data_IF_476252062449
#
_entry.id   IF_476252062449
#
_cell.length_a   1.000
_cell.length_b   1.000
_cell.length_c   1.000
_cell.angle_alpha   90.00
_cell.angle_beta   90.00
_cell.angle_gamma   90.00
#
_symmetry.space_group_name_H-M   'P 1'
#
loop_
_entity.id
_entity.type
_entity.pdbx_description
1 polymer ?
#
# COMPACT_ATOMS: atom_id res chain seq x y z
N UNK A 1 -63.33 57.06 -56.07
CA UNK A 1 -62.53 55.77 -56.43
C UNK A 1 -61.20 56.11 -56.20
N UNK A 2 -60.24 55.02 -55.91
CA UNK A 2 -59.28 54.60 -55.30
C UNK A 2 -57.64 54.83 -55.89
N UNK A 3 -56.49 54.93 -55.26
CA UNK A 3 -55.14 54.25 -55.23
C UNK A 3 -54.49 54.21 -54.50
N UNK A 4 -54.22 52.89 -53.90
CA UNK A 4 -52.82 52.63 -53.26
C UNK A 4 -51.50 52.77 -53.06
N UNK A 5 -51.78 52.72 -51.78
CA UNK A 5 -50.06 52.78 -51.14
C UNK A 5 -49.36 51.20 -51.52
N UNK A 6 -48.21 51.43 -51.82
CA UNK A 6 -47.36 49.63 -51.90
C UNK A 6 -46.45 50.12 -50.25
N UNK A 7 -46.30 48.74 -50.10
CA UNK A 7 -45.49 48.48 -48.80
C UNK A 7 -44.21 48.34 -48.67
N UNK A 8 -43.63 48.66 -47.29
CA UNK A 8 -42.52 48.61 -47.00
C UNK A 8 -42.09 47.32 -46.50
N UNK A 9 -40.93 46.36 -46.91
CA UNK A 9 -40.61 45.53 -46.63
C UNK A 9 -39.91 45.30 -45.38
N UNK A 10 -40.52 44.03 -43.90
CA UNK A 10 -40.06 44.06 -42.79
C UNK A 10 -38.74 42.96 -42.69
N UNK A 11 -37.68 43.12 -42.14
CA UNK A 11 -36.52 42.45 -41.81
C UNK A 11 -37.03 41.58 -40.57
N UNK A 12 -37.43 40.52 -41.07
CA UNK A 12 -37.88 39.40 -39.97
C UNK A 12 -37.38 37.96 -40.31
N UNK A 13 -35.87 38.41 -39.84
CA UNK A 13 -34.58 37.11 -40.22
C UNK A 13 -33.35 37.31 -39.33
N UNK A 14 -33.56 37.34 -37.99
CA UNK A 14 -32.12 36.88 -37.10
C UNK A 14 -32.70 36.59 -36.08
N UNK A 15 -33.60 35.85 -35.80
CA UNK A 15 -33.94 35.49 -34.09
C UNK A 15 -33.65 33.52 -34.07
N UNK A 16 -33.59 33.04 -35.42
CA UNK A 16 -33.26 31.52 -35.60
C UNK A 16 -31.76 31.17 -35.70
N UNK A 17 -30.59 32.44 -36.19
CA UNK A 17 -29.80 31.86 -36.51
C UNK A 17 -28.55 32.21 -35.46
N UNK A 18 -29.42 32.78 -34.43
CA UNK A 18 -28.44 32.97 -33.47
C UNK A 18 -28.46 31.39 -32.43
N UNK A 19 -29.49 31.37 -32.78
CA UNK A 19 -29.91 29.57 -31.78
C UNK A 19 -28.99 28.68 -32.03
N UNK A 20 -28.76 28.51 -34.00
CA UNK A 20 -28.04 27.85 -34.40
C UNK A 20 -26.09 28.06 -33.73
N UNK A 21 -26.06 28.92 -33.65
CA UNK A 21 -24.62 29.59 -33.75
C UNK A 21 -24.05 29.27 -32.42
N UNK A 22 -25.31 29.49 -31.68
CA UNK A 22 -24.98 29.43 -30.11
C UNK A 22 -24.52 27.57 -29.36
N UNK A 23 -25.46 26.74 -30.51
CA UNK A 23 -25.55 25.68 -30.50
C UNK A 23 -24.23 25.12 -31.10
N UNK A 24 -23.95 25.64 -32.11
CA UNK A 24 -22.33 25.02 -32.88
C UNK A 24 -21.31 25.36 -32.10
N UNK A 25 -21.36 26.56 -31.39
CA UNK A 25 -20.40 27.06 -30.55
C UNK A 25 -19.93 26.31 -29.29
N UNK A 26 -20.71 26.17 -28.69
CA UNK A 26 -21.21 24.74 -27.39
C UNK A 26 -20.67 23.61 -27.52
N UNK A 27 -21.27 23.16 -29.08
CA UNK A 27 -20.38 21.45 -29.00
C UNK A 27 -19.06 21.79 -29.55
N UNK A 28 -18.16 22.76 -30.27
CA UNK A 28 -17.00 23.38 -30.44
C UNK A 28 -16.13 22.94 -29.03
N UNK A 29 -16.70 23.76 -28.06
CA UNK A 29 -16.05 23.77 -26.66
C UNK A 29 -16.37 22.42 -25.91
N UNK A 30 -17.83 21.69 -25.91
CA UNK A 30 -17.68 20.39 -25.41
C UNK A 30 -16.86 19.36 -26.01
N UNK A 31 -16.28 19.73 -27.49
CA UNK A 31 -15.03 18.46 -28.34
C UNK A 31 -14.01 18.72 -27.73
N UNK A 32 -13.65 20.63 -27.19
CA UNK A 32 -12.39 20.09 -26.95
C UNK A 32 -12.07 20.15 -25.76
N UNK A 33 -12.98 20.54 -24.48
CA UNK A 33 -12.99 20.20 -23.51
C UNK A 33 -13.27 18.71 -23.38
N UNK A 34 -13.74 17.66 -24.06
CA UNK A 34 -13.45 16.42 -23.97
C UNK A 34 -12.25 16.16 -24.51
N UNK A 35 -11.43 16.69 -25.07
CA UNK A 35 -10.48 15.97 -25.69
C UNK A 35 -8.68 16.21 -25.27
N UNK A 36 -9.04 17.77 -24.45
CA UNK A 36 -8.55 17.98 -23.22
C UNK A 36 -8.51 17.30 -21.98
N UNK A 37 -9.57 16.33 -21.57
CA UNK A 37 -9.82 15.29 -20.29
C UNK A 37 -9.27 14.13 -21.06
N UNK A 38 -9.23 14.02 -22.47
CA UNK A 38 -9.05 12.97 -22.89
C UNK A 38 -7.45 12.49 -22.59
N UNK A 39 -6.94 13.78 -23.30
CA UNK A 39 -5.84 13.88 -23.22
C UNK A 39 -5.31 13.94 -21.74
N UNK A 40 -5.88 14.49 -21.05
CA UNK A 40 -5.36 14.33 -19.03
C UNK A 40 -5.38 13.23 -18.53
N UNK A 41 -6.28 12.12 -18.50
CA UNK A 41 -6.63 11.02 -18.40
C UNK A 41 -5.45 9.89 -19.16
N UNK A 42 -4.57 10.37 -20.40
CA UNK A 42 -4.03 9.36 -21.26
C UNK A 42 -2.28 9.26 -20.63
N UNK A 43 -2.25 11.05 -20.42
CA UNK A 43 -0.69 11.20 -20.02
C UNK A 43 -0.37 11.42 -18.39
N UNK A 44 -1.64 10.12 -17.90
CA UNK A 44 -1.42 10.13 -16.39
C UNK A 44 0.14 9.64 -16.31
N UNK A 45 0.85 10.21 -15.56
CA UNK A 45 2.31 9.25 -14.94
C UNK A 45 2.25 8.36 -14.28
N UNK A 46 2.88 7.03 -15.19
CA UNK A 46 2.85 6.05 -14.03
C UNK A 46 4.02 5.59 -13.61
N UNK A 47 4.32 5.15 -12.27
CA UNK A 47 5.47 4.67 -11.75
C UNK A 47 6.20 4.00 -12.13
N UNK A 48 7.63 3.89 -12.75
CA UNK A 48 8.76 3.26 -13.62
C UNK A 48 8.96 1.72 -12.99
N UNK A 49 8.78 1.15 -13.82
CA UNK A 49 9.52 -0.73 -13.12
C UNK A 49 10.88 -1.21 -13.46
N UNK A 50 10.96 -1.57 -12.33
CA UNK A 50 12.15 -1.93 -11.72
C UNK A 50 12.18 -3.61 -11.93
N UNK A 51 13.05 -3.91 -12.59
CA UNK A 51 13.51 -5.67 -12.86
C UNK A 51 14.71 -6.14 -12.59
N UNK A 52 15.19 -7.11 -11.86
CA UNK A 52 16.40 -8.01 -11.62
C UNK A 52 16.54 -8.84 -12.91
N UNK A 53 17.09 -8.25 -14.19
CA UNK A 53 17.44 -9.33 -14.98
C UNK A 53 17.72 -10.70 -15.07
N UNK A 54 19.45 -10.26 -14.20
CA UNK A 54 20.67 -11.53 -13.97
C UNK A 54 21.00 -11.05 -12.57
N UNK A 55 21.78 -12.18 -12.05
CA UNK A 55 22.14 -12.01 -10.59
C UNK A 55 23.20 -13.04 -10.75
N UNK A 56 24.70 -13.22 -10.51
CA UNK A 56 25.65 -14.06 -10.39
C UNK A 56 26.27 -13.85 -8.58
N UNK A 57 26.04 -15.11 -8.32
CA UNK A 57 26.66 -15.27 -6.66
C UNK A 57 28.28 -15.54 -7.15
N UNK A 58 29.49 -15.86 -6.83
CA UNK A 58 30.62 -16.80 -6.12
C UNK A 58 29.54 -17.88 -5.59
N UNK A 59 30.03 -19.45 -6.08
CA UNK A 59 29.94 -20.29 -5.47
C UNK A 59 31.07 -20.79 -4.66
N UNK A 60 31.67 -20.33 -5.22
CA UNK A 60 33.41 -21.26 -4.57
C UNK A 60 34.17 -20.12 -4.07
N UNK A 61 35.04 -20.34 -2.85
CA UNK A 61 35.98 -19.44 -2.33
C UNK A 61 36.93 -19.31 -3.36
N UNK A 62 36.80 -17.66 -3.26
CA UNK A 62 38.40 -17.01 -4.42
C UNK A 62 39.95 -17.66 -3.66
N UNK A 63 40.28 -18.32 -4.32
CA UNK A 63 41.59 -18.90 -3.60
C UNK A 63 42.62 -17.96 -4.07
N UNK A 64 42.55 -16.47 -3.72
CA UNK A 64 43.18 -15.59 -3.65
C UNK A 64 42.95 -14.91 -2.48
N UNK A 65 43.59 -15.00 -1.89
CA UNK A 65 44.63 -13.94 -0.69
C UNK A 65 43.75 -12.67 -0.38
N UNK A 66 42.20 -12.50 -0.83
CA UNK A 66 41.20 -11.22 -0.59
C UNK A 66 39.84 -11.67 -0.40
N UNK A 67 39.59 -11.40 0.81
CA UNK A 67 38.43 -11.65 1.96
C UNK A 67 36.66 -10.86 1.20
N UNK A 68 36.91 -10.75 -0.32
CA UNK A 68 35.75 -9.98 -0.81
C UNK A 68 35.43 -10.37 -1.65
N UNK A 69 33.95 -11.14 -1.96
CA UNK A 69 32.99 -11.78 -2.05
C UNK A 69 32.50 -10.50 -3.07
N UNK A 70 32.31 -10.93 -4.63
CA UNK A 70 32.23 -9.77 -5.52
C UNK A 70 30.72 -10.11 -6.09
N UNK A 71 29.47 -9.92 -5.89
CA UNK A 71 28.01 -10.12 -6.66
C UNK A 71 27.87 -9.43 -8.08
N UNK A 72 27.66 -10.20 -8.90
CA UNK A 72 27.30 -9.57 -10.14
C UNK A 72 25.87 -9.23 -10.41
N UNK A 73 25.08 -8.51 -10.91
CA UNK A 73 23.65 -8.06 -10.96
C UNK A 73 23.38 -7.14 -12.52
N UNK A 74 22.40 -7.36 -12.98
CA UNK A 74 21.54 -6.62 -13.90
C UNK A 74 20.46 -6.30 -13.72
N UNK A 75 20.09 -4.61 -13.66
CA UNK A 75 19.00 -4.18 -13.24
C UNK A 75 18.61 -3.00 -14.16
N UNK A 76 17.60 -3.71 -14.63
CA UNK A 76 16.50 -2.80 -15.57
C UNK A 76 15.30 -2.04 -14.67
N UNK A 77 15.31 -0.52 -15.80
CA UNK A 77 14.67 0.27 -15.09
C UNK A 77 13.74 0.42 -16.77
N UNK A 78 12.40 0.61 -16.34
CA UNK A 78 11.47 0.97 -17.91
C UNK A 78 11.04 2.20 -17.17
N UNK A 79 10.91 3.31 -18.03
CA UNK A 79 9.92 4.76 -17.56
C UNK A 79 8.57 3.75 -19.04
N UNK A 80 7.65 3.85 -18.29
CA UNK A 80 6.26 3.08 -19.13
C UNK A 80 5.62 4.56 -19.42
N UNK A 81 6.09 5.84 -18.82
CA UNK A 81 5.37 7.34 -19.59
C UNK A 81 5.84 7.25 -20.86
N UNK A 82 4.64 7.74 -21.47
CA UNK A 82 4.82 8.34 -23.17
C UNK A 82 4.84 9.63 -22.92
N UNK A 83 4.63 10.68 -21.90
CA UNK A 83 4.21 12.03 -21.95
C UNK A 83 5.30 12.41 -21.10
N UNK A 84 6.02 11.88 -20.25
CA UNK A 84 6.73 12.52 -19.04
C UNK A 84 8.34 11.51 -18.76
N UNK A 85 9.24 12.40 -18.67
CA UNK A 85 10.78 12.15 -18.76
C UNK A 85 10.80 11.83 -17.31
N UNK A 86 11.92 11.23 -16.49
CA UNK A 86 11.76 10.67 -15.35
C UNK A 86 13.48 11.61 -15.32
N UNK A 87 13.49 12.46 -13.62
CA UNK A 87 14.74 12.32 -13.45
C UNK A 87 15.09 10.87 -12.03
N UNK A 88 15.82 10.61 -11.90
CA UNK A 88 16.30 9.87 -10.60
C UNK A 88 17.40 10.28 -10.07
N UNK A 89 17.14 10.58 -8.62
CA UNK A 89 18.45 10.73 -7.58
C UNK A 89 19.46 9.52 -7.25
N UNK A 90 19.82 9.38 -6.68
CA UNK A 90 20.89 8.84 -6.54
C UNK A 90 19.73 7.55 -5.72
N UNK A 91 20.35 6.01 -6.63
CA UNK A 91 19.40 5.09 -6.05
C UNK A 91 20.52 4.23 -5.48
N UNK A 92 20.05 3.61 -4.12
CA UNK A 92 20.86 2.70 -3.04
C UNK A 92 19.83 1.33 -3.64
N UNK A 93 20.29 0.07 -4.17
CA UNK A 93 20.24 -1.15 -4.64
C UNK A 93 20.84 -1.71 -3.30
N UNK A 94 19.78 -2.73 -2.65
CA UNK A 94 20.67 -3.43 -1.17
C UNK A 94 19.74 -5.00 -1.37
N UNK A 95 21.09 -6.09 -1.64
CA UNK A 95 20.78 -7.20 -1.49
C UNK A 95 21.00 -7.75 0.28
N UNK A 96 19.76 -8.39 0.46
CA UNK A 96 19.80 -8.82 2.10
C UNK A 96 19.14 -10.91 1.88
N UNK A 97 20.14 -11.04 2.92
CA UNK A 97 19.72 -12.43 2.97
C UNK A 97 19.04 -12.67 4.32
N UNK A 98 18.06 -13.63 4.45
CA UNK A 98 16.92 -12.83 6.08
C UNK A 98 16.85 -11.63 5.93
N UNK A 99 17.73 -11.12 7.50
CA UNK A 99 17.88 -9.43 7.63
C UNK A 99 18.87 -8.86 7.74
N UNK A 100 19.83 -9.98 7.37
CA UNK A 100 21.52 -9.36 6.95
C UNK A 100 21.77 -8.84 5.97
N UNK A 101 22.50 -7.88 6.20
CA UNK A 101 22.77 -7.18 4.86
C UNK A 101 23.80 -8.32 3.66
N UNK A 102 23.51 -8.24 2.62
CA UNK A 102 24.69 -9.15 2.20
C UNK A 102 25.42 -7.78 1.49
N UNK A 103 25.00 -7.01 0.52
CA UNK A 103 25.36 -6.13 -0.27
C UNK A 103 25.06 -4.82 -0.81
N UNK A 104 25.49 -3.47 -0.54
CA UNK A 104 24.48 -2.44 -1.19
C UNK A 104 25.52 -1.97 -2.34
N UNK A 105 24.75 -1.03 -3.17
CA UNK A 105 25.59 -0.25 -4.73
C UNK A 105 24.64 0.83 -4.28
N UNK A 106 25.57 2.30 -4.69
CA UNK A 106 24.83 3.38 -5.00
C UNK A 106 24.69 3.71 -6.50
N UNK A 107 23.35 3.70 -6.95
CA UNK A 107 23.59 3.61 -8.77
C UNK A 107 23.57 5.87 -8.52
N UNK A 108 24.28 5.98 -9.15
CA UNK A 108 24.41 7.88 -9.40
C UNK A 108 23.37 8.45 -10.13
N UNK A 109 22.67 9.36 -9.61
CA UNK A 109 21.40 10.06 -10.89
C UNK A 109 21.60 10.29 -12.19
N UNK A 110 20.43 9.78 -12.81
CA UNK A 110 20.47 9.74 -13.99
C UNK A 110 19.22 10.07 -14.59
N UNK A 111 19.40 10.21 -15.85
CA UNK A 111 18.12 10.85 -16.68
C UNK A 111 17.27 9.91 -17.50
N UNK A 112 16.36 9.58 -17.79
CA UNK A 112 15.74 9.05 -18.76
C UNK A 112 14.66 9.10 -19.58
N UNK A 113 14.51 9.60 -20.61
CA UNK A 113 13.84 9.86 -21.69
C UNK A 113 12.31 9.22 -21.24
N UNK A 114 10.79 9.56 -22.17
CA UNK A 114 9.49 8.82 -22.08
C UNK A 114 9.65 7.76 -22.79
N UNK A 115 8.85 7.09 -22.66
CA UNK A 115 8.82 5.15 -22.57
C UNK A 115 10.33 4.59 -23.45
N UNK A 116 11.33 4.92 -22.55
CA UNK A 116 12.78 4.15 -22.69
C UNK A 116 12.98 3.11 -21.47
N UNK A 117 13.92 2.47 -21.71
CA UNK A 117 14.47 1.22 -21.04
C UNK A 117 15.83 1.68 -20.64
N UNK A 118 16.29 1.27 -19.18
CA UNK A 118 17.61 1.66 -18.96
C UNK A 118 18.44 0.09 -18.32
N UNK A 119 18.92 -0.49 -18.80
CA UNK A 119 19.71 -1.73 -18.46
C UNK A 119 21.10 -0.97 -17.48
N UNK A 120 21.50 -1.87 -16.51
CA UNK A 120 22.82 -1.51 -15.27
C UNK A 120 23.18 -2.66 -15.38
N UNK A 121 24.29 -3.09 -15.64
CA UNK A 121 25.62 -4.40 -15.33
C UNK A 121 26.27 -3.82 -14.85
N UNK A 122 26.65 -4.11 -13.24
CA UNK A 122 27.47 -3.66 -12.24
C UNK A 122 27.81 -4.74 -11.15
N UNK A 123 28.29 -4.65 -9.97
CA UNK A 123 28.89 -5.32 -9.41
C UNK A 123 28.28 -4.66 -7.23
N UNK A 124 28.55 -5.80 -6.81
CA UNK A 124 28.11 -5.53 -5.02
C UNK A 124 29.36 -6.41 -4.22
N UNK A 125 29.85 -5.76 -3.49
CA UNK A 125 30.71 -6.22 -2.45
C UNK A 125 29.84 -6.82 -1.54
N UNK A 126 30.17 -8.41 -0.81
CA UNK A 126 29.25 -9.24 -0.53
C UNK A 126 30.08 -9.03 0.85
N UNK A 127 29.27 -8.65 2.00
CA UNK A 127 29.60 -9.16 3.05
C UNK A 127 30.32 -10.77 3.63
N UNK A 128 31.35 -10.99 3.69
CA UNK A 128 31.95 -12.33 3.92
C UNK A 128 31.13 -13.23 4.65
N UNK A 129 30.92 -12.96 6.26
CA UNK A 129 30.22 -13.70 6.73
C UNK A 129 28.72 -13.50 6.45
N UNK A 130 27.89 -13.10 5.88
CA UNK A 130 26.74 -13.46 5.19
C UNK A 130 26.89 -14.10 3.84
N UNK A 131 27.81 -14.06 3.31
CA UNK A 131 28.12 -14.45 1.85
C UNK A 131 28.41 -16.14 2.54
N UNK A 132 29.28 -16.43 3.85
CA UNK A 132 29.79 -17.52 4.18
C UNK A 132 28.53 -18.39 4.68
N UNK A 133 27.06 -17.66 5.15
CA UNK A 133 26.27 -18.70 5.63
C UNK A 133 25.71 -18.83 4.42
N UNK A 134 25.60 -17.88 2.69
CA UNK A 134 24.88 -18.17 2.32
C UNK A 134 25.11 -19.45 1.46
N UNK A 135 26.31 -19.67 0.92
CA UNK A 135 26.86 -20.62 0.33
C UNK A 135 26.59 -22.07 1.15
N UNK A 136 26.47 -22.08 2.34
CA UNK A 136 25.68 -23.63 3.02
C UNK A 136 24.46 -23.43 2.62
N UNK A 137 23.58 -22.96 2.25
CA UNK A 137 22.07 -22.83 1.94
C UNK A 137 22.73 -22.92 0.34
N UNK A 138 23.31 -22.16 -0.68
CA UNK A 138 23.11 -22.32 -2.32
C UNK A 138 23.48 -23.77 -2.53
N UNK A 139 24.26 -24.56 -1.78
CA UNK A 139 24.46 -26.11 -1.66
C UNK A 139 23.61 -26.88 -1.73
N UNK A 140 22.80 -26.49 -1.36
CA UNK A 140 20.98 -27.11 -1.25
C UNK A 140 20.08 -26.62 -1.91
N UNK A 141 20.57 -25.27 -2.95
CA UNK A 141 19.61 -24.93 -3.77
C UNK A 141 18.25 -24.32 -3.06
N UNK A 142 18.39 -24.21 -1.94
CA UNK A 142 17.33 -23.67 -1.25
C UNK A 142 17.49 -21.89 -0.47
N UNK A 143 18.54 -21.15 -1.01
CA UNK A 143 18.56 -19.67 -0.93
C UNK A 143 17.53 -19.08 -1.90
N UNK A 144 17.04 -17.89 -0.87
CA UNK A 144 16.11 -16.93 -1.15
C UNK A 144 16.32 -15.48 -0.94
N UNK A 145 17.34 -14.28 -1.39
CA UNK A 145 18.11 -13.16 -1.44
C UNK A 145 16.29 -12.25 -1.29
N UNK A 146 16.80 -11.10 -0.46
CA UNK A 146 15.67 -10.04 -0.74
C UNK A 146 16.50 -8.73 -1.02
N UNK A 147 15.74 -8.34 -2.47
CA UNK A 147 16.57 -7.27 -3.11
C UNK A 147 15.47 -6.05 -2.70
N UNK A 148 16.15 -4.89 -2.54
CA UNK A 148 15.79 -3.44 -2.06
C UNK A 148 15.88 -2.36 -3.24
N UNK A 149 14.85 -1.71 -4.06
CA UNK A 149 15.26 -0.27 -4.08
C UNK A 149 15.07 0.83 -3.76
N UNK A 150 15.49 1.90 -2.97
CA UNK A 150 15.15 2.93 -2.76
C UNK A 150 15.71 4.31 -3.37
N UNK A 151 15.39 4.91 -4.17
CA UNK A 151 15.17 6.17 -4.88
C UNK A 151 14.31 7.59 -4.53
N UNK A 152 14.62 8.53 -4.79
CA UNK A 152 13.76 9.73 -5.11
C UNK A 152 13.50 10.17 -6.91
N UNK A 153 12.20 10.21 -6.88
CA UNK A 153 12.18 10.99 -8.69
C UNK A 153 11.60 11.85 -9.09
N UNK A 154 11.61 12.30 -10.08
CA UNK A 154 11.01 13.89 -10.72
C UNK A 154 10.68 13.42 -11.88
N UNK A 155 9.10 13.89 -12.41
CA UNK A 155 8.59 13.69 -13.46
C UNK A 155 8.74 15.50 -14.39
N UNK A 156 9.03 15.18 -15.64
CA UNK A 156 9.03 16.63 -16.42
C UNK A 156 8.08 16.13 -17.10
N UNK A 157 7.26 17.20 -17.65
CA UNK A 157 5.95 16.76 -18.11
C UNK A 157 5.76 18.51 -18.37
N UNK A 158 5.45 18.83 -19.72
CA UNK A 158 5.38 20.11 -20.13
C UNK A 158 6.36 21.30 -19.63
N UNK A 159 7.45 20.63 -20.05
CA UNK A 159 8.32 22.07 -19.13
C UNK A 159 8.41 22.27 -18.27
N UNK A 160 7.57 21.68 -17.18
CA UNK A 160 7.77 22.00 -15.51
C UNK A 160 8.43 20.32 -15.77
N UNK A 161 9.33 20.22 -13.92
CA UNK A 161 9.11 19.00 -12.87
C UNK A 161 8.53 19.15 -11.76
N UNK A 162 7.91 18.07 -11.41
CA UNK A 162 7.53 17.53 -10.32
C UNK A 162 7.96 17.84 -8.96
N UNK A 163 7.52 17.66 -7.75
CA UNK A 163 8.34 17.55 -7.19
C UNK A 163 8.17 15.91 -6.67
N UNK A 164 9.89 15.92 -5.59
CA UNK A 164 10.34 14.14 -5.45
C UNK A 164 9.59 13.78 -4.74
N UNK A 165 9.21 12.28 -5.57
CA UNK A 165 8.60 11.19 -5.22
C UNK A 165 9.22 9.84 -4.82
N UNK A 166 9.56 9.67 -3.65
CA UNK A 166 10.13 8.71 -3.16
C UNK A 166 9.57 6.85 -3.34
N UNK A 167 10.53 6.84 -3.71
CA UNK A 167 10.50 4.51 -4.29
C UNK A 167 11.06 4.09 -3.83
N UNK A 168 10.16 3.46 -2.92
CA UNK A 168 10.85 2.09 -2.10
C UNK A 168 10.24 0.57 -2.79
N UNK A 169 11.08 -0.12 -3.77
CA UNK A 169 10.85 -1.42 -4.37
C UNK A 169 10.97 -2.56 -3.69
N UNK A 170 10.72 -3.56 -3.57
CA UNK A 170 11.42 -5.00 -3.24
C UNK A 170 11.29 -5.82 -3.53
N UNK A 171 11.61 -6.83 -3.84
CA UNK A 171 11.91 -8.51 -4.57
C UNK A 171 12.44 -9.79 -3.78
N UNK A 172 12.11 -10.82 -4.20
CA UNK A 172 12.74 -12.09 -3.96
C UNK A 172 13.26 -12.60 -4.89
N UNK A 173 14.25 -13.07 -4.66
CA UNK A 173 15.09 -13.30 -5.56
C UNK A 173 15.74 -15.15 -4.63
N UNK A 174 14.96 -15.80 -5.65
CA UNK A 174 15.31 -17.06 -5.23
C UNK A 174 16.72 -17.62 -6.06
N UNK A 175 17.58 -18.82 -5.38
CA UNK A 175 19.10 -18.29 -5.47
C UNK A 175 19.04 -19.93 -5.78
N UNK A 176 19.49 -20.38 -7.39
CA UNK A 176 20.14 -22.02 -7.60
C UNK A 176 21.91 -21.77 -7.12
N UNK A 177 21.76 -23.75 -7.26
CA UNK A 177 22.77 -24.06 -6.60
C UNK A 177 24.09 -23.51 -7.34
N UNK A 178 23.84 -23.20 -8.82
CA UNK A 178 24.89 -22.72 -9.43
C UNK A 178 25.49 -20.87 -9.30
N UNK A 179 24.75 -20.38 -8.28
CA UNK A 179 24.72 -18.77 -7.81
C UNK A 179 23.90 -17.73 -7.81
N UNK A 180 23.30 -18.47 -9.41
CA UNK A 180 22.08 -17.67 -10.00
C UNK A 180 20.47 -17.74 -9.87
N UNK A 181 19.87 -16.85 -10.63
CA UNK A 181 18.47 -16.77 -10.34
C UNK A 181 17.73 -18.04 -10.97
N UNK A 182 17.13 -18.57 -9.59
CA UNK A 182 16.53 -20.06 -9.72
C UNK A 182 14.89 -19.61 -9.86
N UNK A 183 14.36 -20.97 -10.95
CA UNK A 183 12.79 -20.83 -11.01
C UNK A 183 13.03 -20.43 -12.49
N UNK A 184 11.20 -20.44 -12.92
CA UNK A 184 11.00 -20.47 -14.58
C UNK A 184 10.83 -19.29 -15.16
N UNK A 185 10.36 -17.92 -14.01
CA UNK A 185 11.03 -17.04 -14.57
C UNK A 185 12.56 -16.22 -14.12
N UNK A 186 13.16 -16.15 -15.34
CA UNK A 186 14.87 -15.74 -15.21
C UNK A 186 14.69 -14.37 -15.12
N UNK A 187 13.58 -13.24 -14.90
CA UNK A 187 13.25 -11.54 -14.65
C UNK A 187 12.63 -11.65 -13.53
N UNK A 188 13.06 -11.38 -12.39
CA UNK A 188 12.57 -10.82 -11.18
C UNK A 188 11.99 -9.56 -11.43
N UNK A 189 10.65 -8.84 -11.87
CA UNK A 189 10.03 -7.59 -11.35
C UNK A 189 9.94 -7.59 -9.55
N UNK A 190 10.39 -6.36 -8.95
CA UNK A 190 10.20 -5.44 -8.18
C UNK A 190 9.00 -4.71 -7.90
N UNK A 191 8.49 -4.86 -6.82
CA UNK A 191 6.86 -4.27 -6.49
C UNK A 191 7.13 -3.11 -5.09
N UNK A 192 6.49 -2.17 -5.08
CA UNK A 192 6.67 -1.51 -3.86
C UNK A 192 5.93 -1.96 -2.64
N UNK A 193 7.41 -1.37 -1.83
CA UNK A 193 6.89 -2.13 -0.49
C UNK A 193 5.72 -1.43 0.34
N UNK A 194 4.89 -2.48 0.84
CA UNK A 194 3.62 -2.22 1.67
C UNK A 194 3.59 -1.19 3.10
N UNK A 195 2.92 -0.38 3.56
CA UNK A 195 2.82 0.02 4.89
C UNK A 195 2.91 -0.78 5.53
N UNK A 196 4.00 -1.05 7.10
CA UNK A 196 4.04 -1.72 8.10
C UNK A 196 3.12 -1.44 9.03
N UNK A 197 1.69 -2.82 10.05
CA UNK A 197 1.65 -2.31 11.08
C UNK A 197 1.93 -2.77 12.29
N UNK A 198 2.03 -1.82 13.40
CA UNK A 198 2.15 -2.56 14.81
C UNK A 198 1.31 -2.45 15.51
N UNK A 199 1.00 -3.37 16.48
CA UNK A 199 0.28 -2.93 17.75
C UNK A 199 1.17 -2.70 18.79
N UNK A 200 1.73 -1.06 19.78
CA UNK A 200 3.15 -1.09 20.67
C UNK A 200 2.48 -0.92 21.69
N UNK A 201 0.97 -0.99 22.26
CA UNK A 201 0.94 -1.10 23.55
C UNK A 201 -0.42 -1.93 23.23
N UNK A 202 -0.89 -2.71 24.66
CA UNK A 202 -2.01 -3.34 24.29
C UNK A 202 -2.35 -3.16 26.07
N UNK A 203 -3.54 -3.15 26.47
CA UNK A 203 -3.99 -2.77 27.59
C UNK A 203 -5.48 -3.41 27.70
N UNK A 204 -5.64 -4.48 28.94
CA UNK A 204 -7.47 -5.13 28.85
C UNK A 204 -7.09 -4.31 30.62
N UNK A 205 -7.96 -3.41 31.10
CA UNK A 205 -8.37 -2.95 32.53
C UNK A 205 -8.81 -4.39 33.02
N UNK A 206 -7.72 -5.35 34.13
CA UNK A 206 -8.07 -5.93 34.81
C UNK A 206 -8.57 -5.23 36.59
N UNK A 207 -9.33 -6.71 37.20
CA UNK A 207 -10.05 -6.07 37.96
C UNK A 207 -9.06 -6.06 39.01
N UNK A 208 -8.32 -5.41 39.37
CA UNK A 208 -7.48 -5.93 40.74
C UNK A 208 -7.97 -5.40 41.64
N UNK A 209 -8.17 -6.24 42.96
CA UNK A 209 -8.55 -6.38 44.58
C UNK A 209 -9.18 -4.56 44.67
N UNK A 210 -10.46 -4.18 44.98
CA UNK A 210 -10.68 -3.05 45.20
C UNK A 210 -10.27 -1.56 44.64
N UNK A 211 -9.71 -1.32 43.52
CA UNK A 211 -9.60 -0.15 43.56
C UNK A 211 -9.44 0.51 41.72
N UNK A 212 -10.76 0.13 41.47
CA UNK A 212 -11.75 0.28 39.97
C UNK A 212 -10.96 1.62 39.14
N UNK A 213 -10.15 1.77 37.97
CA UNK A 213 -9.91 2.48 37.10
C UNK A 213 -10.73 2.23 36.35
N UNK A 214 -12.11 2.03 36.46
CA UNK A 214 -13.25 1.94 35.59
C UNK A 214 -14.36 2.53 35.82
N UNK A 215 -14.77 4.13 35.37
CA UNK A 215 -16.01 4.71 35.76
C UNK A 215 -17.16 3.84 35.30
N UNK A 216 -17.94 4.07 36.95
CA UNK A 216 -19.12 2.47 36.78
C UNK A 216 -20.20 3.71 36.26
N UNK A 217 -20.68 3.23 35.32
CA UNK A 217 -22.15 3.90 35.17
C UNK A 217 -23.23 2.69 35.76
N UNK A 218 -23.72 3.24 36.48
CA UNK A 218 -25.02 2.04 37.43
C UNK A 218 -25.92 2.02 36.59
N UNK A 219 -26.31 0.60 36.05
CA UNK A 219 -27.50 0.00 34.97
C UNK A 219 -26.84 -0.47 33.61
N UNK A 220 -26.47 -2.04 34.01
CA UNK A 220 -26.62 -3.26 32.93
C UNK A 220 -25.05 -3.21 32.67
N UNK A 221 -24.37 -4.62 32.65
CA UNK A 221 -23.41 -4.92 32.26
C UNK A 221 -22.39 -3.98 32.37
N UNK A 222 -21.27 -4.33 33.01
CA UNK A 222 -19.67 -3.64 32.63
C UNK A 222 -19.34 -4.04 31.48
N UNK A 223 -19.52 -2.68 30.18
CA UNK A 223 -18.65 -2.81 29.09
C UNK A 223 -17.29 -2.78 29.12
N UNK A 224 -16.10 -3.82 29.07
CA UNK A 224 -14.79 -3.48 29.07
C UNK A 224 -14.65 -2.47 28.16
N UNK A 225 -13.53 -2.04 28.14
CA UNK A 225 -12.51 -0.99 27.34
C UNK A 225 -11.14 -1.44 27.22
N UNK A 226 -10.77 -1.87 25.94
CA UNK A 226 -9.77 -1.87 25.34
C UNK A 226 -8.44 -0.90 24.89
N UNK A 227 -7.99 -0.82 25.03
CA UNK A 227 -6.69 0.27 25.06
C UNK A 227 -5.53 -0.15 24.11
N UNK A 228 -6.00 0.03 23.09
CA UNK A 228 -4.39 0.08 22.02
C UNK A 228 -3.83 0.98 21.22
N UNK A 229 -2.18 1.15 21.31
CA UNK A 229 -1.57 1.59 20.04
C UNK A 229 -1.23 1.34 19.07
N UNK A 230 -1.36 1.79 17.81
CA UNK A 230 -1.13 1.49 16.42
C UNK A 230 0.02 2.30 15.86
N UNK A 231 1.22 1.57 15.64
CA UNK A 231 1.75 2.10 14.74
C UNK A 231 1.69 1.96 13.41
N UNK A 232 2.04 2.90 12.59
CA UNK A 232 1.33 2.92 10.87
C UNK A 232 2.85 3.37 10.58
N UNK A 233 3.64 2.35 10.03
CA UNK A 233 5.14 2.97 9.06
C UNK A 233 5.09 2.78 7.48
N UNK A 234 5.04 4.15 7.19
CA UNK A 234 5.20 4.52 5.41
C UNK A 234 6.08 4.08 5.66
N UNK A 235 6.71 3.02 4.63
CA UNK A 235 8.23 2.62 3.86
C UNK A 235 8.70 3.47 2.76
N UNK A 236 7.50 4.63 2.67
CA UNK A 236 8.46 5.98 1.43
C UNK A 236 7.63 7.18 1.99
N UNK A 237 8.67 7.89 2.84
CA UNK A 237 8.61 8.41 4.01
C UNK A 237 8.08 9.94 2.98
N UNK A 238 9.00 10.49 1.63
CA UNK A 238 8.72 11.22 0.90
C UNK A 238 7.75 11.38 -0.06
N UNK A 239 6.71 10.36 0.24
CA UNK A 239 5.37 10.55 -0.57
C UNK A 239 4.54 10.19 0.58
N UNK A 240 3.27 10.68 -0.57
CA UNK A 240 2.01 10.41 0.79
C UNK A 240 1.28 9.46 0.38
N UNK A 241 0.93 8.62 1.03
CA UNK A 241 -0.08 7.61 1.46
C UNK A 241 -1.36 7.89 1.91
N UNK A 242 -2.52 7.51 1.31
CA UNK A 242 -3.72 7.86 1.86
C UNK A 242 -4.53 6.14 2.11
N UNK A 243 -5.06 6.12 3.48
CA UNK A 243 -5.52 5.21 3.79
C UNK A 243 -6.92 5.80 3.99
N UNK A 244 -7.75 4.33 2.82
CA UNK A 244 -9.31 4.61 3.50
C UNK A 244 -9.32 4.15 4.86
N UNK A 245 -10.89 4.17 5.16
CA UNK A 245 -11.25 3.68 6.42
C UNK A 245 -10.36 2.24 7.06
N UNK A 246 -10.28 2.32 7.93
CA UNK A 246 -9.52 1.10 8.71
C UNK A 246 -10.06 0.39 9.61
N UNK A 247 -10.70 -1.03 9.30
CA UNK A 247 -11.44 -1.69 10.35
C UNK A 247 -10.27 -2.25 11.34
N UNK A 248 -9.98 -2.22 12.44
CA UNK A 248 -9.67 -3.38 13.19
C UNK A 248 -10.50 -4.15 14.47
N UNK A 249 -10.53 -5.54 14.60
CA UNK A 249 -11.31 -6.44 14.85
C UNK A 249 -10.65 -7.70 15.50
N UNK A 250 -11.23 -7.57 17.25
CA UNK A 250 -10.16 -8.10 18.13
C UNK A 250 -10.84 -9.48 18.06
N UNK A 251 -10.23 -10.48 18.47
CA UNK A 251 -11.05 -11.64 18.75
C UNK A 251 -10.09 -12.76 19.83
N UNK A 252 -11.09 -13.12 20.72
CA UNK A 252 -10.30 -13.89 22.08
C UNK A 252 -11.59 -15.53 21.52
N UNK A 253 -10.32 -16.17 21.38
CA UNK A 253 -11.09 -17.83 20.44
C UNK A 253 -11.57 -17.86 19.37
N UNK A 254 -12.55 -17.82 19.33
CA UNK A 254 -13.38 -17.79 17.81
C UNK A 254 -14.73 -16.44 18.16
N UNK A 255 -14.43 -15.93 19.45
CA UNK A 255 -15.41 -14.59 19.42
C UNK A 255 -15.07 -13.15 19.30
N UNK A 256 -15.84 -12.60 18.23
CA UNK A 256 -15.40 -10.57 18.60
C UNK A 256 -15.15 -10.16 19.95
N UNK A 257 -14.11 -9.84 20.17
CA UNK A 257 -14.38 -9.18 21.55
C UNK A 257 -14.24 -7.06 21.18
N UNK A 258 -13.76 -6.68 20.24
CA UNK A 258 -14.39 -5.20 19.68
C UNK A 258 -13.73 -5.36 18.39
N UNK A 259 -14.44 -3.90 17.91
CA UNK A 259 -14.02 -3.26 16.92
C UNK A 259 -13.93 -2.08 16.49
N UNK A 260 -12.90 -1.47 15.97
CA UNK A 260 -12.73 -0.31 16.18
C UNK A 260 -12.64 0.29 14.64
N UNK A 261 -13.26 1.57 13.65
CA UNK A 261 -13.05 1.84 12.52
C UNK A 261 -11.63 3.48 12.54
N UNK A 262 -11.17 3.35 12.21
CA UNK A 262 -10.20 4.41 12.07
C UNK A 262 -10.87 5.39 10.56
N UNK A 263 -10.96 6.50 10.97
CA UNK A 263 -11.57 6.80 9.28
C UNK A 263 -10.07 7.36 8.41
N UNK A 264 -10.22 7.32 7.92
CA UNK A 264 -9.45 7.96 6.73
C UNK A 264 -8.33 8.66 6.40
N UNK A 265 -7.16 8.61 6.31
CA UNK A 265 -6.14 9.54 6.76
C UNK A 265 -4.79 9.65 5.54
N UNK A 266 -4.81 10.72 5.13
CA UNK A 266 -3.23 11.03 4.62
C UNK A 266 -1.86 11.01 5.81
N UNK A 267 -1.05 9.65 5.46
CA UNK A 267 0.15 9.49 5.99
C UNK A 267 1.26 10.48 4.81
N UNK A 268 2.04 11.72 5.62
CA UNK A 268 3.14 11.88 5.38
C UNK A 268 4.17 11.38 6.14
N UNK A 269 5.59 11.48 5.85
CA UNK A 269 7.22 10.99 7.16
C UNK A 269 6.67 9.47 7.70
N UNK A 270 7.77 9.26 8.09
CA UNK A 270 7.71 7.59 8.52
C UNK A 270 6.82 6.92 9.06
N UNK A 271 6.43 7.50 10.31
CA UNK A 271 6.19 6.68 11.15
C UNK A 271 4.90 8.01 12.13
N UNK A 272 3.53 7.04 12.15
CA UNK A 272 2.48 7.33 12.71
C UNK A 272 1.82 6.82 14.10
N UNK A 273 2.05 7.48 15.07
CA UNK A 273 1.81 6.43 16.19
C UNK A 273 0.35 6.95 16.72
N UNK A 274 -0.61 6.41 17.05
CA UNK A 274 -1.58 6.78 17.59
C UNK A 274 -2.90 5.89 19.25
N UNK A 275 -3.21 6.15 19.80
CA UNK A 275 -3.99 5.49 21.13
C UNK A 275 -4.99 5.49 20.14
N UNK A 276 -5.85 4.61 20.77
CA UNK A 276 -7.04 3.93 20.34
C UNK A 276 -7.61 3.33 21.99
N UNK A 277 -9.08 3.50 22.26
CA UNK A 277 -9.62 2.74 22.92
C UNK A 277 -11.08 2.04 22.13
N UNK A 278 -11.73 1.12 22.79
CA UNK A 278 -12.57 0.19 22.39
C UNK A 278 -13.67 -0.72 23.00
N UNK A 279 -15.08 -0.36 23.21
CA UNK A 279 -15.46 -1.05 23.92
C UNK A 279 -15.77 -2.61 23.29
N UNK A 280 -15.48 -3.22 24.39
CA UNK A 280 -15.71 -4.83 24.02
C UNK A 280 -17.21 -5.79 24.60
N UNK A 281 -17.35 -6.33 23.86
CA UNK A 281 -18.75 -7.30 24.28
C UNK A 281 -18.46 -7.70 25.48
N UNK A 282 -19.53 -7.45 26.58
CA UNK A 282 -19.33 -7.88 27.07
C UNK A 282 -19.55 -9.52 28.24
N UNK A 283 -20.09 -10.38 26.96
CA UNK A 283 -19.92 -11.53 27.52
C UNK A 283 -18.28 -12.19 27.12
N UNK A 284 -18.08 -11.66 26.11
CA UNK A 284 -16.30 -11.96 25.60
C UNK A 284 -15.62 -11.92 26.65
N UNK A 285 -15.63 -10.32 27.18
CA UNK A 285 -14.88 -9.56 27.72
C UNK A 285 -14.65 -10.41 29.12
N UNK A 286 -15.51 -10.65 29.99
CA UNK A 286 -15.68 -11.70 30.87
C UNK A 286 -14.87 -12.42 30.80
N UNK A 287 -14.74 -13.53 29.79
CA UNK A 287 -14.36 -14.69 29.61
C UNK A 287 -12.73 -14.38 29.59
N UNK A 288 -12.21 -13.19 28.62
CA UNK A 288 -10.90 -12.81 28.59
C UNK A 288 -10.31 -12.49 29.44
N UNK A 289 -11.04 -11.77 30.63
CA UNK A 289 -11.00 -10.85 31.92
C UNK A 289 -10.25 -12.34 33.00
N UNK A 290 -11.32 -13.49 32.79
CA UNK A 290 -11.58 -13.98 33.86
C UNK A 290 -9.60 -14.99 33.45
N UNK A 291 -9.84 -15.31 31.81
CA UNK A 291 -8.44 -16.51 31.55
C UNK A 291 -7.16 -15.72 31.85
N UNK A 292 -6.95 -14.14 32.01
CA UNK A 292 -5.89 -13.62 32.16
C UNK A 292 -5.88 -13.62 33.71
N UNK A 293 -6.50 -13.13 34.64
CA UNK A 293 -6.30 -13.64 35.97
C UNK A 293 -5.64 -15.18 36.55
N UNK A 294 -5.70 -15.74 35.24
CA UNK A 294 -5.54 -17.81 36.15
C UNK A 294 -4.35 -17.50 35.23
N UNK A 295 -4.41 -17.12 33.83
CA UNK A 295 -2.48 -17.80 33.08
C UNK A 295 -2.93 -16.71 32.05
N UNK A 296 -1.63 -16.62 31.00
CA UNK A 296 -1.38 -15.64 30.09
C UNK A 296 -2.29 -16.07 28.64
N UNK A 297 -3.06 -15.23 28.14
CA UNK A 297 -3.80 -15.48 27.58
C UNK A 297 -3.36 -14.61 25.86
N UNK A 298 -3.83 -15.39 24.57
CA UNK A 298 -4.15 -14.50 23.30
C UNK A 298 -5.05 -13.43 22.78
N UNK A 299 -4.97 -12.86 22.77
CA UNK A 299 -6.01 -12.34 21.81
C UNK A 299 -5.50 -11.96 20.38
N UNK A 300 -6.37 -12.34 19.10
CA UNK A 300 -6.35 -12.08 17.89
C UNK A 300 -6.63 -10.86 17.30
N UNK A 301 -5.59 -9.92 16.41
CA UNK A 301 -6.38 -8.91 15.64
C UNK A 301 -6.53 -9.12 14.20
N UNK A 302 -7.74 -8.86 13.66
CA UNK A 302 -7.73 -8.60 11.96
C UNK A 302 -7.20 -6.82 11.63
N UNK A 303 -6.71 -6.77 10.74
CA UNK A 303 -7.08 -5.32 10.36
C UNK A 303 -7.45 -5.07 8.59
N UNK A 304 -8.55 -4.53 8.24
CA UNK A 304 -8.75 -4.52 6.83
C UNK A 304 -8.66 -2.86 6.59
N UNK A 305 -7.98 -2.79 5.48
CA UNK A 305 -7.74 -1.67 4.98
C UNK A 305 -7.46 -1.44 3.22
N UNK A 306 -7.44 -0.28 2.78
CA UNK A 306 -6.89 -0.19 1.67
C UNK A 306 -6.58 1.41 1.52
N UNK A 307 -5.46 1.22 0.65
CA UNK A 307 -4.35 2.35 0.16
C UNK A 307 -4.37 2.74 -0.83
N UNK A 308 -4.11 4.05 -1.15
CA UNK A 308 -3.90 4.46 -2.29
C UNK A 308 -2.42 5.91 -2.33
N UNK A 309 -1.67 5.44 -3.19
CA UNK A 309 -0.20 5.90 -3.08
C UNK A 309 -0.86 6.95 -3.95
N UNK A 310 -0.55 8.54 -3.27
CA UNK A 310 -0.78 9.65 -3.71
C UNK A 310 0.71 10.04 -4.43
N UNK A 311 0.39 10.55 -6.07
CA UNK A 311 0.78 10.56 -6.96
C UNK A 311 0.41 12.11 -7.56
N UNK A 312 1.48 13.73 -7.26
CA UNK A 312 0.87 14.18 -7.88
C UNK A 312 -0.67 15.02 -7.50
N UNK A 313 -1.58 15.13 -8.63
CA UNK A 313 -2.65 15.57 -7.91
C UNK A 313 -3.79 13.97 -8.01
N UNK A 314 -3.50 12.69 -8.05
CA UNK A 314 -4.16 11.58 -8.70
C UNK A 314 -3.71 10.65 -7.63
N UNK A 315 -4.59 9.85 -7.47
CA UNK A 315 -4.74 8.81 -6.41
C UNK A 315 -4.10 7.26 -6.98
N UNK A 316 -3.02 6.15 -6.72
CA UNK A 316 -3.16 5.26 -7.28
C UNK A 316 -4.66 4.10 -7.31
N UNK A 317 -4.42 3.15 -7.92
CA UNK A 317 -5.36 1.96 -7.72
C UNK A 317 -5.50 1.89 -6.40
N UNK A 318 -6.63 1.18 -5.65
CA UNK A 318 -7.08 0.67 -4.67
C UNK A 318 -6.24 -0.76 -4.51
N UNK A 319 -5.28 -0.55 -3.40
CA UNK A 319 -4.41 -1.49 -3.12
C UNK A 319 -5.20 -2.33 -1.68
N UNK A 320 -5.96 -3.46 -1.52
CA UNK A 320 -6.57 -4.00 -0.67
C UNK A 320 -5.71 -4.36 0.73
N UNK A 321 -5.45 -4.46 1.68
CA UNK A 321 -4.56 -4.88 2.65
C UNK A 321 -5.28 -5.51 3.77
N UNK A 322 -4.82 -6.89 3.78
CA UNK A 322 -5.40 -7.84 4.96
C UNK A 322 -4.13 -8.02 5.57
N UNK A 323 -4.65 -7.66 7.42
CA UNK A 323 -3.12 -8.39 8.08
C UNK A 323 -3.97 -8.83 9.28
N UNK A 324 -2.94 -9.67 10.17
CA UNK A 324 -3.38 -10.00 11.09
C UNK A 324 -2.31 -10.75 12.12
N UNK A 325 -2.44 -10.28 13.24
CA UNK A 325 -1.45 -10.04 14.58
C UNK A 325 -1.84 -11.36 15.56
N UNK A 326 -1.31 -12.01 16.46
CA UNK A 326 -1.75 -12.81 17.54
C UNK A 326 -0.71 -11.82 19.02
N UNK A 327 -1.54 -11.20 19.71
CA UNK A 327 -1.44 -10.05 20.48
C UNK A 327 -0.96 -11.58 21.99
N UNK A 328 0.32 -12.02 22.44
CA UNK A 328 0.04 -12.36 23.67
C UNK A 328 0.26 -11.54 25.05
N UNK A 329 -1.01 -11.54 26.21
CA UNK A 329 -1.73 -10.83 26.71
C UNK A 329 -1.21 -12.04 28.38
N UNK A 330 -0.30 -10.72 28.97
CA UNK A 330 0.03 -11.40 30.78
C UNK A 330 -1.01 -11.22 31.49
N UNK A 331 -0.77 -11.80 33.04
CA UNK A 331 -2.09 -11.59 34.10
C UNK A 331 -1.92 -10.24 34.30
N UNK A 332 -1.29 -9.34 33.96
CA UNK A 332 -1.28 -7.85 34.34
C UNK A 332 -2.31 -7.30 33.12
N UNK A 333 -2.83 -7.75 32.42
CA UNK A 333 -3.55 -6.98 30.88
C UNK A 333 -2.89 -6.66 29.95
N UNK A 334 -1.18 -6.93 30.03
CA UNK A 334 -0.45 -5.59 28.89
C UNK A 334 0.21 -6.93 28.05
N UNK A 335 0.91 -6.36 26.85
CA UNK A 335 1.43 -7.30 25.77
C UNK A 335 2.14 -7.63 26.71
N UNK A 336 2.64 -9.36 26.73
CA UNK A 336 3.54 -9.83 27.50
C UNK A 336 4.39 -10.44 26.41
N UNK A 337 5.78 -11.01 26.87
CA UNK A 337 6.93 -11.71 26.36
C UNK A 337 8.17 -9.84 26.54
N UNK A 338 8.94 -10.34 25.77
CA UNK A 338 10.41 -10.18 25.45
C UNK A 338 10.11 -8.35 24.49
N UNK A 339 9.09 -8.93 23.21
CA UNK A 339 8.91 -7.48 22.25
C UNK A 339 7.86 -7.32 22.82
N UNK A 340 8.10 -6.03 23.15
CA UNK A 340 6.58 -5.09 23.75
C UNK A 340 5.33 -4.81 22.55
N UNK A 341 6.32 -5.07 21.45
CA UNK A 341 5.25 -4.88 19.83
C UNK A 341 5.55 -5.77 18.87
N UNK A 342 4.02 -5.93 18.63
CA UNK A 342 3.70 -6.93 17.96
C UNK A 342 3.71 -6.46 16.56
N UNK A 343 4.10 -6.79 15.73
CA UNK A 343 3.95 -6.54 13.94
C UNK A 343 2.77 -7.25 13.42
N UNK A 344 2.23 -6.78 12.67
CA UNK A 344 1.16 -7.61 11.89
C UNK A 344 1.77 -7.82 10.26
N UNK A 345 1.29 -9.31 10.30
CA UNK A 345 1.92 -9.42 8.85
C UNK A 345 0.45 -10.15 7.71
N UNK A 346 1.32 -10.28 7.02
CA UNK A 346 0.04 -9.66 5.72
C UNK A 346 -0.56 -11.41 5.79
N UNK A 347 -1.97 -12.05 5.76
CA UNK A 347 -3.31 -12.22 5.93
C UNK A 347 -3.70 -12.68 4.31
N UNK A 348 -3.51 -14.05 3.89
CA UNK A 348 -4.55 -14.21 2.74
C UNK A 348 -5.71 -14.01 2.96
N UNK A 349 -6.78 -13.64 1.77
CA UNK A 349 -8.41 -12.96 1.75
C UNK A 349 -9.35 -14.31 2.18
N UNK A 350 -9.06 -15.46 2.38
CA UNK A 350 -9.42 -16.72 2.70
C UNK A 350 -9.51 -16.78 4.26
N UNK A 351 -8.14 -16.71 4.70
CA UNK A 351 -8.19 -16.77 6.02
C UNK A 351 -8.28 -15.49 7.01
N UNK A 352 -8.64 -14.68 6.69
CA UNK A 352 -9.21 -13.28 7.64
C UNK A 352 -10.43 -13.27 7.35
N UNK A 353 -11.56 -13.68 8.68
CA UNK A 353 -12.66 -13.66 9.16
C UNK A 353 -13.67 -12.47 8.62
N UNK A 354 -12.86 -11.41 8.83
CA UNK A 354 -13.37 -10.16 8.49
C UNK A 354 -13.51 -9.96 6.95
N UNK A 355 -12.49 -10.67 5.92
CA UNK A 355 -12.86 -10.21 4.93
C UNK A 355 -13.76 -11.65 3.84
N UNK A 356 -14.19 -12.02 5.03
CA UNK A 356 -15.66 -13.70 4.72
C UNK A 356 -17.04 -12.76 4.90
N UNK A 357 -17.11 -11.40 5.56
CA UNK A 357 -17.72 -10.45 6.35
C UNK A 357 -18.13 -9.53 5.17
N UNK A 358 -17.00 -8.79 4.28
CA UNK A 358 -16.97 -8.43 2.93
C UNK A 358 -17.71 -8.81 2.15
N UNK A 359 -17.23 -10.22 2.01
CA UNK A 359 -17.56 -11.03 0.65
C UNK A 359 -19.58 -11.32 1.01
N UNK A 360 -20.22 -11.39 2.15
CA UNK A 360 -21.21 -11.42 2.02
C UNK A 360 -22.11 -10.25 2.19
N UNK A 361 -21.66 -9.04 2.63
CA UNK A 361 -22.00 -7.78 2.08
C UNK A 361 -22.21 -7.09 0.45
N UNK A 362 -20.94 -7.57 0.00
CA UNK A 362 -20.90 -7.73 -1.33
C UNK A 362 -22.14 -8.44 -2.27
N UNK A 363 -22.33 -9.67 -1.23
CA UNK A 363 -23.08 -10.90 -2.42
C UNK A 363 -24.85 -10.07 -2.05
N UNK A 364 -25.15 -9.33 -0.97
CA UNK A 364 -26.38 -8.98 -0.60
C UNK A 364 -26.63 -7.49 -1.25
N UNK A 365 -25.63 -6.63 -1.18
CA UNK A 365 -25.73 -5.75 -2.38
C UNK A 365 -25.98 -5.85 -3.25
N UNK A 366 -25.56 -6.55 -4.33
CA UNK A 366 -25.36 -7.11 -5.91
C UNK A 366 -27.48 -7.37 -5.76
N UNK A 367 -27.83 -7.86 -4.97
CA UNK A 367 -29.17 -8.12 -5.04
C UNK A 367 -30.39 -6.99 -5.07
N UNK A 368 -29.62 -5.91 -4.48
CA UNK A 368 -30.41 -4.63 -4.44
C UNK A 368 -29.89 -3.59 -5.45
N UNK A 369 -29.61 -3.81 -6.47
CA UNK A 369 -28.99 -3.08 -7.59
C UNK A 369 -29.83 -3.32 -8.90
N UNK A 370 -30.28 -4.69 -8.58
CA UNK A 370 -31.16 -5.06 -9.72
C UNK A 370 -32.39 -4.81 -9.74
N UNK A 371 -33.02 -4.34 -8.34
CA UNK A 371 -34.97 -4.04 -8.17
C UNK A 371 -34.71 -2.64 -8.40
N UNK A 372 -33.63 -1.84 -8.36
CA UNK A 372 -33.92 -0.36 -8.52
C UNK A 372 -34.06 0.45 -9.76
N UNK A 373 -33.61 -0.41 -10.59
CA UNK A 373 -33.50 0.24 -12.05
C UNK A 373 -34.84 -0.17 -13.08
N UNK A 374 -35.95 -1.31 -12.33
CA UNK A 374 -37.21 -1.08 -13.07
C UNK A 374 -38.24 -0.48 -12.56
N UNK A 375 -37.91 0.89 -11.41
CA UNK A 375 -39.34 1.88 -10.66
C UNK A 375 -39.15 3.05 -11.83
N UNK A 376 -38.25 3.89 -12.39
CA UNK A 376 -38.03 4.80 -12.73
C UNK A 376 -38.58 4.71 -14.31
N UNK A 377 -39.19 4.36 -14.91
CA UNK A 377 -39.89 3.99 -16.31
C UNK A 377 -41.21 4.38 -15.91
N UNK A 378 -42.02 5.23 -15.24
CA UNK A 378 -43.37 5.81 -14.84
C UNK A 378 -43.79 6.59 -14.47
N UNK A 379 -44.00 7.90 -15.15
CA UNK A 379 -44.21 9.51 -14.68
C UNK A 379 -43.20 10.18 -14.60
#
# INVERSE_FOLDING_TARGET
MPENLPSTPSPTTTMCDTKRFSLWVLQIVGLLGLLVFLLWLSLRPKQPTYTIINFSLPTSPVNQGGDNSTVSFELEIRNPNKGSDIYYDDMLLTFFYGEDTLGQKTIPSFYQKKDSTTQMFDHVDADPHVWKKLLGVISKATAELKVAVVTKIRYRMWGRKSKHHGINMHGRLPIGSDGKISGKKKKISLHPKQPTYAIVQFSVPTTDNGNTTCQVNQGGGKNGTISFGLEIRNPNPHSVIYYNDTLLTFYYGKDIVGQKTIPSFDQRGEKKKQMFKVNAEAQVWKKLVSAISYAPAEVMVDVVTSIRNRMWVHLSKHEKIYLQGKIPIGMDGKISGKKKMIRLHQASKKRSKVARQDISRLRSGNGAINHAIHHQQNF
#
